data_IF_472937182238
#
_entry.id   IF_472937182238
#
_cell.length_a   1.000
_cell.length_b   1.000
_cell.length_c   1.000
_cell.angle_alpha   90.00
_cell.angle_beta   90.00
_cell.angle_gamma   90.00
#
_symmetry.space_group_name_H-M   'P 1'
#
loop_
_entity.id
_entity.type
_entity.pdbx_description
1 polymer ?
#
# COMPACT_ATOMS: atom_id res chain seq x y z
N UNK A 1 -31.99 -5.81 -8.53
CA UNK A 1 -31.56 -5.87 -7.59
C UNK A 1 -32.02 -4.40 -6.58
N UNK A 2 -31.86 -4.32 -5.49
CA UNK A 2 -32.47 -3.56 -4.73
C UNK A 2 -30.94 -3.11 -4.19
N UNK A 3 -29.93 -1.62 -4.15
CA UNK A 3 -29.53 -1.20 -3.50
C UNK A 3 -30.41 -0.27 -2.21
N UNK A 4 -30.29 -1.39 -0.91
CA UNK A 4 -30.60 -0.83 0.24
C UNK A 4 -29.31 0.24 1.36
N UNK A 5 -29.74 0.17 2.32
CA UNK A 5 -28.66 0.69 3.05
C UNK A 5 -28.72 -0.14 4.75
N UNK A 6 -27.58 -0.76 5.00
CA UNK A 6 -27.79 -0.69 6.45
C UNK A 6 -28.85 -0.35 7.79
N UNK A 7 -28.91 1.23 7.61
CA UNK A 7 -29.74 1.79 8.04
C UNK A 7 -31.45 1.27 8.05
N UNK A 8 -31.58 0.23 6.77
CA UNK A 8 -32.48 -0.09 6.66
C UNK A 8 -33.00 -1.18 7.86
N UNK A 9 -32.20 -1.68 8.91
CA UNK A 9 -32.32 -2.88 9.71
C UNK A 9 -33.26 -2.14 10.57
N UNK A 10 -33.04 -0.64 11.25
CA UNK A 10 -34.06 0.41 11.96
C UNK A 10 -33.36 -0.32 13.64
N UNK A 11 -32.32 -0.58 13.73
CA UNK A 11 -31.87 -0.84 14.99
C UNK A 11 -30.38 0.06 15.42
N UNK A 12 -30.57 0.44 16.61
CA UNK A 12 -29.28 1.03 17.79
C UNK A 12 -29.40 2.68 16.43
N UNK A 13 -28.63 3.37 16.61
CA UNK A 13 -28.42 4.60 15.85
C UNK A 13 -29.27 4.66 14.69
N UNK A 14 -29.59 3.91 14.32
CA UNK A 14 -30.64 4.51 13.07
C UNK A 14 -32.58 3.92 12.85
N UNK A 15 -32.97 3.86 14.27
CA UNK A 15 -33.97 3.02 14.56
C UNK A 15 -35.28 3.94 14.31
N UNK A 16 -34.79 5.47 14.24
CA UNK A 16 -35.72 6.51 13.94
C UNK A 16 -35.29 7.10 12.89
N UNK A 17 -34.72 6.94 12.00
CA UNK A 17 -34.28 7.56 10.64
C UNK A 17 -35.42 7.03 9.64
N UNK A 18 -35.75 8.46 8.88
CA UNK A 18 -36.29 8.13 8.02
C UNK A 18 -36.02 7.81 6.40
N UNK A 19 -34.95 7.97 6.66
CA UNK A 19 -34.13 7.42 5.39
C UNK A 19 -33.79 5.63 5.68
N UNK A 20 -33.38 5.24 6.62
CA UNK A 20 -33.89 4.16 6.97
C UNK A 20 -35.58 3.00 6.82
N UNK A 21 -35.79 3.85 7.03
CA UNK A 21 -37.59 3.73 7.17
C UNK A 21 -38.12 3.60 5.62
N UNK A 22 -37.55 4.41 4.98
CA UNK A 22 -37.66 4.91 3.39
C UNK A 22 -37.00 3.33 2.78
N UNK A 23 -35.79 3.16 2.73
CA UNK A 23 -35.42 2.26 2.63
C UNK A 23 -36.03 0.85 3.30
N UNK A 24 -35.88 0.37 3.86
CA UNK A 24 -36.91 -0.26 4.31
C UNK A 24 -38.35 -0.94 3.60
N UNK A 25 -38.69 0.09 3.43
CA UNK A 25 -40.83 0.23 2.97
C UNK A 25 -39.58 -0.40 1.19
N UNK A 26 -39.10 0.07 0.76
CA UNK A 26 -38.57 0.02 -1.04
C UNK A 26 -38.26 -1.60 -0.68
N UNK A 27 -37.59 -2.03 0.21
CA UNK A 27 -37.04 -4.01 0.24
C UNK A 27 -38.69 -4.65 0.04
N UNK A 28 -39.51 -4.36 1.21
CA UNK A 28 -40.70 -4.44 1.10
C UNK A 28 -41.74 -4.63 -0.04
N UNK A 29 -41.40 -3.50 -0.69
CA UNK A 29 -41.96 -3.60 -2.20
C UNK A 29 -41.50 -4.42 -3.31
N UNK A 30 -40.10 -4.52 -3.29
CA UNK A 30 -39.37 -5.71 -3.78
C UNK A 30 -39.50 -6.68 -3.69
N UNK A 31 -40.10 -7.19 -2.52
CA UNK A 31 -39.83 -8.73 -1.90
C UNK A 31 -41.72 -9.26 -2.53
N UNK A 32 -42.62 -8.26 -2.23
CA UNK A 32 -43.75 -8.35 -2.74
C UNK A 32 -43.65 -9.07 -3.98
N UNK A 33 -43.10 -7.70 -4.69
CA UNK A 33 -43.07 -8.12 -6.27
C UNK A 33 -42.43 -8.98 -6.49
N UNK A 34 -41.36 -9.52 -6.15
CA UNK A 34 -41.15 -11.02 -6.04
C UNK A 34 -42.01 -12.48 -6.01
N UNK A 35 -43.11 -12.22 -5.19
CA UNK A 35 -44.03 -13.06 -4.59
C UNK A 35 -44.78 -13.33 -5.47
N UNK A 36 -45.46 -11.90 -5.86
CA UNK A 36 -46.33 -11.78 -7.11
C UNK A 36 -45.92 -12.04 -8.88
N UNK A 37 -44.52 -11.84 -9.23
CA UNK A 37 -44.04 -12.32 -10.18
C UNK A 37 -43.49 -13.24 -10.33
N UNK A 38 -43.13 -13.96 -9.53
CA UNK A 38 -42.02 -15.04 -9.64
C UNK A 38 -40.33 -14.35 -9.88
N UNK A 39 -40.23 -13.13 -10.34
CA UNK A 39 -38.42 -12.26 -10.08
C UNK A 39 -38.05 -12.68 -9.86
N UNK A 40 -36.49 -13.11 -9.96
CA UNK A 40 -35.49 -13.10 -9.04
C UNK A 40 -35.35 -11.82 -8.49
N UNK A 41 -35.25 -11.30 -6.89
CA UNK A 41 -35.07 -10.28 -6.75
C UNK A 41 -33.64 -10.44 -5.28
N UNK A 42 -32.52 -9.45 -5.44
CA UNK A 42 -31.52 -9.39 -4.89
C UNK A 42 -31.81 -7.95 -4.22
N UNK A 43 -32.20 -8.26 -2.80
CA UNK A 43 -31.63 -7.04 -1.54
C UNK A 43 -30.21 -6.99 -0.95
N UNK A 44 -29.53 -5.88 -1.04
CA UNK A 44 -28.63 -5.66 -0.33
C UNK A 44 -28.44 -4.57 0.88
N UNK A 45 -28.42 -4.47 1.98
CA UNK A 45 -27.97 -3.58 2.66
C UNK A 45 -26.53 -3.30 2.90
N UNK A 46 -25.81 -2.45 1.83
CA UNK A 46 -24.63 -1.78 2.14
C UNK A 46 -24.22 -1.47 2.99
N UNK A 47 -22.87 -1.07 3.61
CA UNK A 47 -22.43 -0.03 5.08
C UNK A 47 -22.40 1.27 3.88
N UNK A 48 -21.56 2.28 4.69
CA UNK A 48 -20.90 3.19 3.99
C UNK A 48 -19.84 2.85 2.99
N UNK A 49 -19.87 3.04 1.51
CA UNK A 49 -18.74 2.73 0.35
C UNK A 49 -17.17 3.62 0.49
N UNK A 50 -16.26 3.34 0.23
CA UNK A 50 -15.33 4.06 -0.60
C UNK A 50 -14.72 3.47 -0.89
N UNK A 51 -13.67 4.38 -1.88
CA UNK A 51 -12.70 3.58 -2.83
C UNK A 51 -12.71 5.25 -4.23
N UNK A 52 -12.05 5.03 -4.89
CA UNK A 52 -11.88 6.19 -6.17
C UNK A 52 -13.20 6.30 -6.73
N UNK A 53 -13.17 7.73 -7.49
CA UNK A 53 -14.03 8.50 -7.57
C UNK A 53 -15.17 8.38 -7.11
N UNK A 54 -15.32 8.91 -5.76
CA UNK A 54 -16.13 8.99 -4.79
C UNK A 54 -16.36 10.89 -4.96
N UNK A 55 -17.56 11.26 -4.50
CA UNK A 55 -17.40 12.47 -4.82
C UNK A 55 -17.17 12.97 -3.49
N UNK A 56 -15.97 14.15 -3.06
CA UNK A 56 -15.63 14.54 -1.97
C UNK A 56 -16.74 15.49 -1.73
N UNK A 57 -16.72 16.05 -0.22
CA UNK A 57 -17.17 17.12 0.12
C UNK A 57 -19.13 17.32 -0.09
N UNK A 58 -19.63 15.44 -0.14
CA UNK A 58 -20.95 15.33 -0.43
C UNK A 58 -21.19 14.47 0.92
N UNK A 59 -21.34 13.36 1.12
CA UNK A 59 -21.53 12.21 1.83
C UNK A 59 -21.07 11.35 2.18
N UNK A 60 -19.21 11.13 1.30
CA UNK A 60 -18.62 9.91 2.24
C UNK A 60 -17.58 11.48 2.99
N UNK A 61 -17.15 10.63 4.62
CA UNK A 61 -16.06 11.00 5.13
C UNK A 61 -15.28 10.76 4.53
N UNK A 62 -14.55 9.62 3.91
CA UNK A 62 -13.70 8.74 3.84
C UNK A 62 -12.92 9.52 2.04
N UNK A 63 -13.65 10.01 0.98
CA UNK A 63 -13.78 10.84 -0.24
C UNK A 63 -13.19 12.16 0.23
N UNK A 64 -13.61 12.82 1.14
CA UNK A 64 -13.81 14.06 1.95
C UNK A 64 -12.28 14.02 2.37
N UNK A 65 -12.25 13.36 3.26
CA UNK A 65 -10.33 13.73 3.51
C UNK A 65 -9.77 12.64 2.72
N UNK A 66 -9.59 12.44 1.69
CA UNK A 66 -8.75 12.14 0.89
C UNK A 66 -8.20 13.21 0.35
N UNK A 67 -9.61 13.53 -0.22
CA UNK A 67 -8.97 14.23 -1.33
C UNK A 67 -8.56 16.14 -0.41
N UNK A 68 -9.41 16.26 0.61
CA UNK A 68 -8.85 17.63 1.26
C UNK A 68 -7.08 17.50 2.20
N UNK A 69 -6.95 16.16 2.53
CA UNK A 69 -5.34 15.71 3.08
C UNK A 69 -4.66 15.73 1.42
N UNK A 70 -4.88 15.51 0.50
CA UNK A 70 -4.46 15.37 -0.96
C UNK A 70 -3.77 16.46 -1.55
N UNK A 71 -5.54 17.39 -1.61
CA UNK A 71 -4.89 18.71 -1.86
C UNK A 71 -4.68 19.93 -0.61
N UNK A 72 -3.90 19.61 0.58
CA UNK A 72 -3.71 20.37 1.72
C UNK A 72 -4.73 21.50 2.25
N UNK A 73 -5.58 20.80 1.94
CA UNK A 73 -7.24 21.48 2.54
C UNK A 73 -7.50 20.88 3.78
N UNK A 74 -8.05 21.80 5.13
CA UNK A 74 -8.34 21.49 6.12
C UNK A 74 -9.14 20.79 6.47
N UNK A 75 -9.55 19.65 7.07
CA UNK A 75 -10.33 18.46 7.69
C UNK A 75 -10.82 18.46 8.86
N UNK A 76 -12.37 18.27 8.90
CA UNK A 76 -12.65 18.57 10.19
C UNK A 76 -13.27 17.19 11.08
N UNK A 77 -12.95 16.59 12.47
CA UNK A 77 -12.83 15.20 12.84
C UNK A 77 -13.52 15.91 14.05
N UNK A 78 -14.95 15.42 14.10
CA UNK A 78 -15.67 16.01 15.25
C UNK A 78 -15.45 14.54 16.73
N UNK A 79 -15.43 13.37 16.10
CA UNK A 79 -15.17 12.27 17.27
C UNK A 79 -14.23 11.06 16.40
N UNK A 80 -12.96 10.97 16.96
CA UNK A 80 -12.00 10.53 16.32
C UNK A 80 -12.44 8.90 16.80
N UNK A 81 -13.20 8.62 17.65
CA UNK A 81 -13.59 6.95 18.05
C UNK A 81 -14.88 6.94 17.51
N UNK A 82 -15.19 7.54 16.74
CA UNK A 82 -16.70 6.81 15.58
C UNK A 82 -16.15 5.58 14.85
N UNK A 83 -16.56 4.48 15.34
CA UNK A 83 -16.80 3.31 14.49
C UNK A 83 -17.39 3.46 13.12
N UNK A 84 -16.69 2.98 12.00
CA UNK A 84 -17.43 3.20 10.58
C UNK A 84 -17.44 1.53 10.09
N UNK A 85 -18.39 1.05 9.89
CA UNK A 85 -18.47 -0.05 8.83
C UNK A 85 -18.96 0.42 7.51
N UNK A 86 -17.17 0.31 6.53
CA UNK A 86 -16.82 0.23 4.94
C UNK A 86 -16.32 -0.80 4.20
N UNK A 87 -17.25 -0.74 3.46
CA UNK A 87 -17.26 -1.72 2.01
C UNK A 87 -16.52 -1.16 0.91
N UNK A 88 -15.22 -1.61 0.57
CA UNK A 88 -14.44 -1.05 -0.82
C UNK A 88 -15.66 -1.15 -2.32
N UNK A 89 -15.24 -0.51 -3.08
CA UNK A 89 -15.57 -0.80 -4.32
C UNK A 89 -15.74 -1.54 -5.16
N UNK A 90 -14.47 -1.94 -5.01
CA UNK A 90 -13.80 -3.57 -5.76
C UNK A 90 -14.74 -4.46 -5.31
N UNK A 91 -14.37 -4.75 -4.14
CA UNK A 91 -15.14 -5.75 -3.23
C UNK A 91 -16.78 -6.05 -3.43
N UNK A 92 -17.54 -4.49 -3.31
CA UNK A 92 -18.57 -4.24 -4.19
C UNK A 92 -19.09 -4.87 -5.60
N UNK A 93 -18.20 -4.47 -6.46
CA UNK A 93 -18.24 -4.88 -7.75
C UNK A 93 -17.99 -6.16 -7.58
N UNK A 94 -16.95 -7.02 -7.46
CA UNK A 94 -16.86 -8.52 -7.42
C UNK A 94 -17.97 -8.96 -6.87
N UNK A 95 -18.96 -9.08 -5.98
CA UNK A 95 -20.42 -8.94 -5.23
C UNK A 95 -21.25 -8.83 -6.64
N UNK A 96 -20.81 -7.88 -7.63
CA UNK A 96 -22.23 -7.16 -8.42
C UNK A 96 -22.56 -8.76 -9.69
N UNK A 97 -20.41 -8.91 -9.96
CA UNK A 97 -20.31 -9.39 -10.99
C UNK A 97 -20.84 -10.68 -10.82
N UNK A 98 -20.75 -11.39 -9.16
CA UNK A 98 -21.47 -12.45 -8.70
C UNK A 98 -22.34 -12.56 -8.87
N UNK A 99 -23.37 -11.59 -8.69
CA UNK A 99 -25.12 -11.76 -8.13
C UNK A 99 -25.69 -11.98 -9.69
N UNK A 100 -24.78 -11.34 -11.16
CA UNK A 100 -25.02 -11.57 -12.05
C UNK A 100 -24.91 -13.17 -13.23
N UNK A 101 -23.94 -13.01 -12.44
CA UNK A 101 -23.38 -15.07 -12.73
C UNK A 101 -24.89 -15.76 -11.65
N UNK A 102 -25.18 -15.56 -10.96
CA UNK A 102 -26.16 -16.03 -9.68
C UNK A 102 -25.50 -16.63 -8.66
N UNK A 103 -24.21 -16.22 -8.10
CA UNK A 103 -23.54 -16.47 -7.46
C UNK A 103 -23.25 -15.61 -6.54
N UNK A 104 -24.48 -14.82 -6.01
CA UNK A 104 -24.60 -13.40 -5.01
C UNK A 104 -24.50 -14.82 -3.87
N UNK A 105 -23.94 -14.02 -2.69
CA UNK A 105 -23.66 -14.06 -1.33
C UNK A 105 -25.01 -13.74 -0.51
N UNK A 106 -26.02 -14.96 0.00
CA UNK A 106 -27.31 -14.72 0.87
C UNK A 106 -26.89 -14.73 2.58
N UNK A 107 -27.75 -13.91 3.30
CA UNK A 107 -27.82 -13.38 4.43
C UNK A 107 -28.41 -13.31 4.89
N UNK A 108 -29.50 -13.56 6.83
CA UNK A 108 -29.91 -13.14 6.95
C UNK A 108 -29.32 -12.15 8.12
N UNK A 109 -29.90 -11.41 9.33
CA UNK A 109 -29.45 -10.52 10.05
C UNK A 109 -30.04 -10.81 11.33
N UNK A 110 -29.13 -10.36 12.37
CA UNK A 110 -29.36 -10.14 13.44
C UNK A 110 -28.76 -8.70 14.20
N UNK A 111 -29.60 -8.17 14.33
CA UNK A 111 -29.38 -7.33 14.62
C UNK A 111 -29.15 -6.24 13.28
N UNK A 112 -27.60 -5.57 13.59
CA UNK A 112 -26.53 -5.23 12.03
C UNK A 112 -26.17 -6.00 11.85
N UNK A 113 -25.58 -7.45 12.81
CA UNK A 113 -24.76 -8.55 11.97
C UNK A 113 -25.10 -9.09 11.17
N UNK A 114 -24.16 -9.74 10.05
CA UNK A 114 -24.94 -10.44 8.66
C UNK A 114 -24.42 -11.85 8.87
N UNK A 115 -25.51 -12.62 9.41
CA UNK A 115 -25.57 -14.35 9.28
C UNK A 115 -25.52 -14.89 8.13
N UNK A 116 -24.83 -15.34 7.00
CA UNK A 116 -24.60 -15.98 5.83
C UNK A 116 -25.30 -17.13 6.26
N UNK A 117 -26.24 -17.24 4.82
CA UNK A 117 -27.16 -18.08 5.11
C UNK A 117 -27.83 -18.28 2.96
N UNK A 118 -27.61 -19.89 2.78
CA UNK A 118 -27.91 -19.91 1.30
C UNK A 118 -29.08 -19.21 1.15
N UNK A 119 -30.30 -19.76 1.98
CA UNK A 119 -31.60 -19.51 1.85
C UNK A 119 -31.83 -18.31 2.44
N UNK A 120 -30.96 -17.23 2.92
CA UNK A 120 -31.67 -16.18 3.41
C UNK A 120 -32.26 -15.23 2.79
N UNK A 121 -33.14 -14.13 3.07
CA UNK A 121 -33.97 -13.16 2.24
C UNK A 121 -32.99 -12.44 1.65
N UNK A 122 -31.89 -11.78 2.27
CA UNK A 122 -31.12 -11.03 2.01
C UNK A 122 -29.75 -11.20 0.90
N UNK A 123 -29.28 -10.31 0.66
CA UNK A 123 -27.46 -10.61 -0.05
C UNK A 123 -26.55 -10.14 0.82
N UNK A 124 -25.34 -9.83 0.83
CA UNK A 124 -24.51 -9.46 1.59
C UNK A 124 -23.16 -9.67 0.78
N UNK A 125 -21.75 -8.68 0.76
CA UNK A 125 -20.97 -8.39 0.46
C UNK A 125 -19.92 -8.82 1.63
N UNK A 126 -19.38 -10.08 1.49
CA UNK A 126 -18.50 -11.17 2.61
C UNK A 126 -17.61 -10.23 3.34
N UNK A 127 -16.61 -8.98 2.35
CA UNK A 127 -15.73 -8.03 2.74
C UNK A 127 -15.90 -7.10 3.39
N UNK A 128 -16.08 -6.61 4.56
CA UNK A 128 -16.75 -4.95 5.10
C UNK A 128 -15.60 -4.78 6.21
N UNK A 129 -14.64 -3.76 6.45
CA UNK A 129 -13.94 -2.86 7.27
C UNK A 129 -14.58 -2.28 8.73
N UNK A 130 -14.14 -2.74 9.82
CA UNK A 130 -14.77 -1.97 10.82
C UNK A 130 -13.03 -0.70 11.02
N UNK A 131 -13.22 0.30 10.82
CA UNK A 131 -12.17 1.11 11.59
C UNK A 131 -13.10 2.56 12.32
N UNK A 132 -11.88 2.83 13.39
CA UNK A 132 -12.58 4.19 13.96
C UNK A 132 -11.89 5.66 12.65
N UNK A 133 -12.82 7.01 12.96
CA UNK A 133 -12.38 7.65 12.01
C UNK A 133 -11.17 8.42 12.41
N UNK A 134 -10.58 8.52 14.17
CA UNK A 134 -9.30 9.04 13.72
C UNK A 134 -8.21 7.61 13.00
N UNK A 135 -8.04 6.81 12.92
CA UNK A 135 -7.23 5.33 12.25
C UNK A 135 -7.00 6.12 10.91
N UNK A 136 -8.56 6.30 10.29
CA UNK A 136 -8.62 6.94 8.74
C UNK A 136 -7.61 7.76 8.62
N UNK A 137 -7.75 8.73 9.48
CA UNK A 137 -7.33 9.96 9.40
C UNK A 137 -5.43 10.10 9.69
N UNK A 138 -5.18 8.95 10.83
CA UNK A 138 -3.90 8.61 11.33
C UNK A 138 -2.98 8.27 10.04
N UNK A 139 -3.89 7.43 9.09
CA UNK A 139 -3.79 6.46 7.78
C UNK A 139 -3.07 7.32 6.92
N UNK A 140 -3.74 8.30 6.49
CA UNK A 140 -4.38 8.94 5.20
C UNK A 140 -3.04 10.19 5.77
N UNK A 141 -2.61 10.41 7.01
CA UNK A 141 -1.70 11.18 7.23
C UNK A 141 -0.12 10.55 7.08
N UNK A 142 0.16 9.27 7.36
CA UNK A 142 1.04 8.36 6.76
C UNK A 142 1.12 8.64 5.59
N UNK A 143 0.51 8.41 4.87
CA UNK A 143 0.60 8.42 3.09
C UNK A 143 0.63 9.56 3.13
N UNK A 144 0.51 10.45 3.12
CA UNK A 144 0.36 12.37 2.53
C UNK A 144 2.29 12.47 3.21
N UNK A 145 2.62 11.75 3.86
CA UNK A 145 4.43 11.72 4.35
C UNK A 145 4.80 10.59 3.80
N UNK A 146 4.88 9.95 2.76
CA UNK A 146 5.42 8.95 2.38
C UNK A 146 6.15 9.49 1.62
N UNK A 147 6.25 11.21 0.74
CA UNK A 147 6.68 10.68 -0.44
C UNK A 147 7.97 11.33 -0.05
N UNK A 148 8.40 12.40 1.27
CA UNK A 148 9.35 13.15 1.65
C UNK A 148 9.88 11.93 2.86
N UNK A 149 9.64 11.17 3.38
CA UNK A 149 9.85 10.30 4.54
C UNK A 149 10.75 8.82 3.32
N UNK A 150 9.95 8.64 2.14
CA UNK A 150 10.27 7.75 1.38
C UNK A 150 9.70 5.87 2.14
N UNK A 151 9.24 6.51 3.57
CA UNK A 151 8.73 5.12 4.45
C UNK A 151 7.43 4.36 4.38
N UNK A 152 7.36 3.50 3.51
CA UNK A 152 6.04 2.94 3.36
C UNK A 152 5.51 2.16 4.73
N UNK A 153 4.74 2.13 5.05
CA UNK A 153 4.15 1.17 6.14
C UNK A 153 3.72 0.06 6.11
N UNK A 154 3.77 -1.07 7.03
CA UNK A 154 3.14 -2.17 6.44
C UNK A 154 1.26 -2.42 6.01
N UNK A 155 1.52 -2.75 4.75
CA UNK A 155 0.38 -3.02 3.95
C UNK A 155 0.12 -4.11 3.29
N UNK A 156 -0.86 -5.19 4.85
CA UNK A 156 -1.40 -6.60 4.37
C UNK A 156 -2.20 -6.70 3.50
N UNK A 157 -1.97 -7.68 2.79
CA UNK A 157 -2.88 -8.36 1.53
C UNK A 157 -4.66 -8.44 2.37
N UNK A 158 -5.58 -7.78 1.12
CA UNK A 158 -6.89 -7.54 2.11
C UNK A 158 -7.52 -6.16 3.01
N UNK A 159 -6.11 -6.02 3.48
CA UNK A 159 -6.30 -4.80 4.56
C UNK A 159 -7.09 -3.56 4.23
N UNK A 160 -7.61 -3.11 5.02
CA UNK A 160 -8.49 -1.69 4.84
C UNK A 160 -7.02 -0.60 4.81
N UNK A 161 -6.05 -0.56 5.35
CA UNK A 161 -4.73 0.06 4.79
C UNK A 161 -4.75 0.45 3.22
N UNK A 162 -4.80 -0.99 2.75
CA UNK A 162 -4.09 -1.11 1.19
C UNK A 162 -5.51 -0.45 0.23
N UNK A 163 -6.62 -1.01 0.25
CA UNK A 163 -7.72 -0.48 -0.44
C UNK A 163 -7.65 1.31 -0.22
N UNK A 164 -7.38 1.84 1.00
CA UNK A 164 -7.15 3.03 1.43
C UNK A 164 -6.55 4.24 0.88
N UNK A 165 -4.79 2.93 1.03
CA UNK A 165 -4.04 3.83 0.40
C UNK A 165 -4.47 4.54 -1.12
N UNK A 166 -4.48 3.20 -1.99
CA UNK A 166 -5.10 3.21 -3.60
C UNK A 166 -6.16 4.27 -3.82
N UNK A 167 -7.23 4.26 -2.40
CA UNK A 167 -8.02 5.11 -2.63
C UNK A 167 -8.01 7.09 -2.40
N UNK A 168 -6.85 6.90 -1.70
CA UNK A 168 -6.18 7.98 -1.51
C UNK A 168 -5.38 8.50 -2.68
N UNK A 169 -4.45 7.93 -3.50
CA UNK A 169 -3.70 8.26 -4.28
C UNK A 169 -4.96 8.79 -5.88
N UNK A 170 -6.14 7.88 -5.56
CA UNK A 170 -6.91 8.67 -6.90
C UNK A 170 -8.09 10.16 -6.44
N UNK A 171 -7.29 10.59 -5.16
CA UNK A 171 -7.58 12.01 -5.42
C UNK A 171 -5.97 12.66 -5.60
N UNK A 172 -5.07 12.61 -5.44
CA UNK A 172 -3.79 12.87 -5.39
C UNK A 172 -4.30 14.40 -6.89
N UNK A 173 -3.66 15.47 -6.85
CA UNK A 173 -3.47 16.27 -7.73
C UNK A 173 -2.06 15.66 -8.58
N UNK A 174 -2.29 16.19 -10.40
CA UNK A 174 -1.30 15.90 -10.68
C UNK A 174 0.20 16.63 -10.24
N UNK A 175 0.10 17.62 -9.66
CA UNK A 175 1.74 17.72 -8.76
C UNK A 175 2.34 16.89 -8.13
N UNK A 176 1.57 16.58 -7.05
CA UNK A 176 1.74 15.48 -6.48
C UNK A 176 1.93 14.17 -6.71
N UNK A 177 1.36 14.29 -7.72
CA UNK A 177 1.83 12.20 -8.39
C UNK A 177 3.06 12.05 -8.51
N UNK A 178 4.10 13.47 -8.86
CA UNK A 178 5.48 13.21 -9.21
C UNK A 178 6.39 13.46 -7.92
N UNK A 179 7.37 13.22 -7.46
CA UNK A 179 8.24 13.83 -6.14
C UNK A 179 9.63 13.55 -6.45
N UNK A 180 10.51 14.63 -6.53
CA UNK A 180 11.88 14.59 -6.55
C UNK A 180 12.89 13.72 -5.37
N UNK A 181 13.27 12.83 -5.44
CA UNK A 181 14.50 12.06 -5.05
C UNK A 181 15.84 12.64 -4.81
N UNK A 182 16.23 12.66 -3.36
CA UNK A 182 17.50 12.95 -3.36
C UNK A 182 18.86 12.62 -4.09
N UNK A 183 19.61 13.28 -4.76
CA UNK A 183 20.31 12.60 -5.51
C UNK A 183 21.62 12.94 -5.13
N UNK A 184 22.64 12.30 -4.33
CA UNK A 184 23.60 12.61 -3.64
C UNK A 184 25.27 12.09 -4.77
N UNK A 185 25.15 13.27 -5.33
CA UNK A 185 26.08 13.24 -6.57
C UNK A 185 27.22 13.71 -6.02
N UNK A 186 28.26 13.40 -6.48
CA UNK A 186 29.71 13.71 -7.02
C UNK A 186 30.56 13.35 -8.03
N UNK A 187 31.81 13.36 -7.84
CA UNK A 187 32.36 13.25 -9.13
C UNK A 187 32.62 11.71 -9.74
N UNK A 188 32.39 10.50 -8.48
CA UNK A 188 32.48 9.08 -8.84
C UNK A 188 30.84 8.73 -9.57
N UNK A 189 29.58 10.03 -9.57
CA UNK A 189 28.67 9.39 -9.81
C UNK A 189 27.55 10.03 -9.10
N UNK A 190 26.43 9.02 -8.33
CA UNK A 190 25.28 9.66 -7.78
C UNK A 190 25.01 7.91 -6.89
N UNK A 191 24.76 8.68 -5.73
CA UNK A 191 23.32 7.60 -4.99
C UNK A 191 21.95 7.79 -4.53
N UNK A 192 21.26 7.75 -4.71
CA UNK A 192 19.89 7.93 -4.26
C UNK A 192 19.28 6.57 -3.70
N UNK A 193 18.27 7.30 -2.47
CA UNK A 193 17.22 6.56 -2.12
C UNK A 193 16.31 6.52 -2.55
N UNK A 194 15.70 5.48 -2.22
CA UNK A 194 14.52 4.65 -3.40
C UNK A 194 13.08 4.93 -2.53
N UNK A 195 13.24 4.28 -1.66
CA UNK A 195 11.69 3.21 -1.07
C UNK A 195 12.74 2.60 0.33
N UNK A 196 12.27 3.31 1.46
CA UNK A 196 12.15 2.26 2.71
C UNK A 196 10.60 1.84 3.15
N UNK A 197 11.25 0.15 3.54
CA UNK A 197 9.83 -0.54 4.39
C UNK A 197 10.23 -0.20 5.75
N UNK A 198 9.39 -0.31 6.76
CA UNK A 198 9.33 -0.59 8.14
C UNK A 198 9.94 -1.48 8.63
N UNK A 199 9.93 -2.60 8.01
CA UNK A 199 10.06 -4.28 8.61
C UNK A 199 11.36 -5.01 7.41
N UNK A 200 11.05 -4.65 6.31
CA UNK A 200 11.91 -5.29 5.29
C UNK A 200 13.08 -4.43 4.62
N UNK A 201 13.69 -3.72 5.42
CA UNK A 201 14.95 -3.04 4.55
C UNK A 201 14.68 -1.87 3.84
N UNK A 202 15.53 -1.62 3.09
CA UNK A 202 15.61 0.02 2.53
C UNK A 202 16.22 -0.76 0.68
N UNK A 203 15.70 0.36 -0.09
CA UNK A 203 16.24 0.18 -1.51
C UNK A 203 16.81 1.55 -1.49
N UNK A 204 17.94 1.68 -2.38
CA UNK A 204 18.76 2.30 -3.59
C UNK A 204 19.08 2.38 -4.41
N UNK A 205 19.61 3.49 -5.42
CA UNK A 205 20.18 2.87 -6.75
C UNK A 205 21.67 3.82 -6.20
N UNK A 206 22.52 3.26 -6.94
CA UNK A 206 23.77 3.68 -7.29
C UNK A 206 24.24 3.55 -8.57
N UNK A 207 24.62 5.16 -9.16
CA UNK A 207 25.31 5.17 -10.50
C UNK A 207 26.83 5.34 -10.01
N UNK A 208 27.54 4.71 -10.92
CA UNK A 208 28.92 4.91 -10.80
C UNK A 208 29.56 4.99 -12.37
N UNK A 209 30.54 5.88 -12.55
CA UNK A 209 31.28 6.86 -13.90
C UNK A 209 32.36 5.42 -14.16
N UNK A 210 32.11 5.76 -15.45
CA UNK A 210 33.96 4.59 -15.88
C UNK A 210 34.70 4.90 -14.88
N UNK A 211 35.28 3.24 -15.05
CA UNK A 211 36.10 2.74 -13.76
C UNK A 211 35.98 3.22 -12.44
N UNK A 212 35.16 4.07 -11.85
CA UNK A 212 34.62 3.95 -10.66
C UNK A 212 34.75 2.79 -9.92
N UNK A 213 35.53 2.75 -8.76
CA UNK A 213 35.24 1.93 -7.31
C UNK A 213 34.67 2.40 -6.11
N UNK A 214 33.42 1.55 -5.56
CA UNK A 214 32.54 2.47 -4.84
C UNK A 214 32.61 1.53 -3.40
N UNK A 215 32.36 1.68 -2.50
CA UNK A 215 32.62 0.41 -0.89
C UNK A 215 33.42 1.31 -0.65
N UNK A 216 34.21 -0.02 -0.31
CA UNK A 216 35.49 -0.35 0.66
C UNK A 216 35.25 0.06 2.30
N UNK A 217 33.99 -0.76 2.76
CA UNK A 217 34.10 -1.45 4.00
C UNK A 217 33.07 -2.36 4.28
N UNK A 218 33.07 -2.22 5.67
CA UNK A 218 32.09 -3.64 5.59
C UNK A 218 31.06 -3.50 7.03
N UNK A 219 30.27 -4.90 7.82
CA UNK A 219 29.32 -4.16 8.29
C UNK A 219 29.24 -5.74 9.25
N UNK A 220 29.35 -5.25 10.80
CA UNK A 220 28.68 -6.10 11.59
C UNK A 220 27.71 -7.09 11.45
N UNK A 221 26.13 -6.37 11.01
CA UNK A 221 25.23 -6.72 11.19
C UNK A 221 24.41 -6.45 9.50
N UNK A 222 24.53 -4.91 9.43
CA UNK A 222 23.74 -4.87 7.85
C UNK A 222 24.39 -5.65 6.84
N UNK A 223 23.68 -5.98 6.39
CA UNK A 223 23.91 -6.72 5.09
C UNK A 223 22.88 -6.48 3.78
N UNK A 224 24.04 -6.52 2.73
CA UNK A 224 23.14 -6.09 1.66
C UNK A 224 22.72 -6.85 0.25
N UNK A 225 22.02 -6.69 -0.81
CA UNK A 225 22.32 -7.07 -1.97
C UNK A 225 22.50 -6.10 -3.04
N UNK A 226 23.50 -6.33 -3.49
CA UNK A 226 23.96 -5.82 -4.87
C UNK A 226 23.35 -6.21 -6.53
N UNK A 227 22.32 -5.52 -6.95
CA UNK A 227 21.89 -6.07 -8.18
C UNK A 227 22.31 -4.95 -9.49
N UNK A 228 22.98 -5.22 -9.93
CA UNK A 228 23.56 -4.89 -11.42
C UNK A 228 22.41 -5.14 -12.27
N UNK A 229 21.40 -3.56 -13.15
CA UNK A 229 20.73 -3.47 -13.87
C UNK A 229 21.22 -2.74 -15.47
N UNK A 230 22.19 -2.44 -15.26
CA UNK A 230 22.82 -1.56 -16.23
C UNK A 230 24.44 -1.28 -16.05
N UNK A 231 24.84 -2.35 -16.91
CA UNK A 231 26.77 -1.78 -17.29
C UNK A 231 27.24 -3.51 -17.15
N UNK A 232 28.34 -3.27 -16.58
CA UNK A 232 29.61 -4.26 -16.07
C UNK A 232 30.17 -3.70 -14.84
N UNK A 233 29.93 -5.14 -14.06
CA UNK A 233 30.90 -4.13 -12.91
C UNK A 233 31.74 -5.76 -12.55
N UNK A 234 32.43 -5.29 -11.58
CA UNK A 234 33.61 -6.60 -10.26
C UNK A 234 32.99 -6.13 -9.13
N UNK A 235 32.48 -6.88 -8.69
CA UNK A 235 32.45 -6.49 -6.74
C UNK A 235 33.11 -7.68 -6.28
N UNK A 236 33.92 -7.35 -5.35
CA UNK A 236 35.36 -8.07 -4.77
C UNK A 236 34.65 -8.48 -3.21
N UNK A 237 34.44 -9.44 -2.61
CA UNK A 237 34.71 -8.91 -1.09
C UNK A 237 35.65 -9.58 -0.17
N UNK A 238 36.09 -9.49 0.76
CA UNK A 238 37.67 -10.05 1.32
C UNK A 238 37.11 -9.94 3.01
N UNK A 239 37.13 -10.98 3.61
CA UNK A 239 36.59 -11.22 5.17
C UNK A 239 38.19 -10.35 5.93
N UNK A 240 37.31 -9.73 7.05
CA UNK A 240 38.24 -8.99 7.27
C UNK A 240 39.93 -9.18 8.00
N UNK A 241 39.21 -10.67 8.49
CA UNK A 241 40.87 -11.49 8.56
C UNK A 241 41.49 -12.26 7.59
N UNK A 242 41.08 -12.17 6.74
CA UNK A 242 41.91 -12.76 5.83
C UNK A 242 42.37 -12.30 4.52
N UNK A 243 43.23 -12.96 3.95
CA UNK A 243 43.73 -12.41 2.33
C UNK A 243 43.15 -13.01 1.12
N UNK A 244 42.02 -13.77 0.99
CA UNK A 244 41.57 -14.17 0.53
C UNK A 244 40.50 -12.91 -0.68
N UNK A 245 39.89 -12.64 -1.11
CA UNK A 245 39.64 -12.04 -2.25
C UNK A 245 38.63 -13.31 -2.98
N UNK A 246 36.97 -13.01 -2.52
CA UNK A 246 36.05 -13.51 -3.33
C UNK A 246 35.63 -12.26 -5.06
N UNK A 247 35.47 -12.90 -5.83
CA UNK A 247 35.15 -11.76 -7.18
C UNK A 247 33.94 -12.71 -7.75
N UNK A 248 33.61 -11.59 -8.13
CA UNK A 248 32.15 -11.60 -8.82
C UNK A 248 31.77 -10.74 -10.30
N UNK A 249 32.16 -10.65 -11.23
CA UNK A 249 31.46 -10.11 -12.57
C UNK A 249 30.07 -10.24 -12.41
N UNK A 250 29.01 -9.44 -12.88
CA UNK A 250 28.29 -8.95 -12.76
C UNK A 250 27.84 -8.05 -13.67
N UNK A 251 26.49 -8.25 -14.42
CA UNK A 251 25.96 -7.19 -15.49
C UNK A 251 24.79 -7.26 -15.28
N UNK A 252 24.42 -5.90 -16.12
CA UNK A 252 22.83 -5.99 -16.78
C UNK A 252 22.32 -6.75 -17.75
N UNK A 253 23.33 -7.82 -18.60
CA UNK A 253 22.83 -8.45 -19.39
C UNK A 253 22.11 -9.43 -18.59
N UNK A 254 22.99 -9.82 -17.58
CA UNK A 254 22.17 -11.61 -16.52
C UNK A 254 22.12 -10.65 -15.21
N UNK A 255 20.72 -10.48 -14.74
CA UNK A 255 20.67 -9.71 -13.38
C UNK A 255 20.81 -10.83 -12.56
N UNK A 256 22.05 -10.77 -12.30
CA UNK A 256 22.33 -11.93 -10.56
C UNK A 256 22.14 -10.43 -9.00
N UNK A 257 21.97 -11.49 -8.14
CA UNK A 257 21.82 -10.55 -6.87
C UNK A 257 23.37 -11.17 -6.22
N UNK A 258 23.97 -10.31 -5.56
CA UNK A 258 25.36 -10.73 -4.80
C UNK A 258 24.56 -10.16 -3.58
N UNK A 259 24.77 -11.42 -2.56
CA UNK A 259 25.02 -10.90 -1.06
C UNK A 259 26.01 -10.16 -0.67
N UNK A 260 26.17 -8.77 -0.13
CA UNK A 260 27.56 -8.33 0.92
C UNK A 260 27.36 -9.11 2.59
N UNK A 261 28.21 -9.62 2.44
CA UNK A 261 28.58 -11.02 4.08
C UNK A 261 28.46 -9.92 4.91
N UNK A 262 28.17 -9.92 5.87
CA UNK A 262 28.77 -9.00 7.69
C UNK A 262 30.17 -9.87 7.22
N UNK A 263 30.80 -8.82 8.38
CA UNK A 263 32.78 -9.71 8.04
C UNK A 263 33.04 -9.43 7.23
N UNK A 264 32.60 -9.01 6.16
CA UNK A 264 33.16 -8.96 4.60
C UNK A 264 33.80 -7.33 4.07
N UNK A 265 34.64 -6.93 3.83
CA UNK A 265 34.94 -5.79 3.40
C UNK A 265 34.64 -5.95 1.92
N UNK A 266 33.98 -5.08 1.39
CA UNK A 266 33.22 -4.85 -0.35
C UNK A 266 33.53 -3.91 -1.32
N UNK A 267 33.89 -3.95 -2.30
CA UNK A 267 33.54 -2.49 -3.09
C UNK A 267 32.89 -3.33 -4.15
N UNK A 268 32.66 -2.51 -5.22
CA UNK A 268 32.19 -2.70 -6.23
C UNK A 268 32.48 -1.65 -7.80
N UNK A 269 33.29 -2.31 -9.00
CA UNK A 269 34.27 -1.34 -9.77
C UNK A 269 33.13 -1.68 -10.99
N UNK A 270 33.16 -0.67 -11.69
CA UNK A 270 32.37 -0.21 -12.96
C UNK A 270 33.35 -0.59 -13.96
N UNK A 271 33.31 -1.65 -14.45
CA UNK A 271 34.02 -2.30 -15.61
C UNK A 271 34.36 -1.24 -17.10
N UNK A 272 33.46 -0.51 -17.10
CA UNK A 272 33.20 0.43 -18.91
C UNK A 272 33.91 1.90 -18.52
N UNK A 273 34.58 1.80 -19.63
CA UNK A 273 35.27 2.95 -19.66
C UNK A 273 34.58 3.92 -20.24
N UNK A 274 33.54 3.74 -20.69
CA UNK A 274 32.27 4.65 -21.37
C UNK A 274 30.96 4.87 -20.68
N UNK A 275 30.53 4.01 -20.09
CA UNK A 275 29.67 3.81 -19.70
C UNK A 275 29.27 4.15 -18.21
N UNK A 276 27.99 4.59 -17.83
CA UNK A 276 27.62 4.42 -16.57
C UNK A 276 27.10 2.89 -15.35
N UNK A 277 27.61 2.62 -14.30
CA UNK A 277 27.26 1.37 -14.21
C UNK A 277 25.78 1.91 -13.27
N UNK A 278 24.66 1.26 -13.23
CA UNK A 278 23.25 1.52 -12.71
C UNK A 278 23.17 -0.19 -11.99
N UNK A 279 23.16 0.26 -10.28
CA UNK A 279 22.96 -0.75 -9.44
C UNK A 279 22.00 -0.13 -8.34
N UNK A 280 21.11 -1.69 -8.26
CA UNK A 280 20.12 -1.44 -7.23
C UNK A 280 20.65 -2.27 -6.58
N UNK A 281 20.10 -1.54 -5.07
CA UNK A 281 20.91 -1.85 -3.80
C UNK A 281 19.96 -2.13 -2.75
N UNK A 282 19.64 -3.10 -2.40
CA UNK A 282 18.84 -3.46 -1.26
C UNK A 282 19.50 -3.75 0.13
N UNK A 283 19.44 -2.72 1.07
CA UNK A 283 19.71 -3.34 2.74
C UNK A 283 18.25 -3.72 3.66
N UNK A 284 19.50 -4.57 4.54
CA UNK A 284 18.05 -5.05 5.54
C UNK A 284 17.63 -4.35 6.44
N UNK A 285 17.73 -3.12 6.93
CA UNK A 285 17.90 -2.21 7.57
C UNK A 285 17.95 -0.38 7.06
N UNK A 286 17.18 0.16 7.60
CA UNK A 286 17.44 1.88 6.96
C UNK A 286 19.03 2.24 7.28
N UNK A 287 19.19 3.07 6.44
CA UNK A 287 20.49 3.79 7.46
C UNK A 287 20.16 4.86 8.50
N UNK A 288 20.88 5.04 9.62
CA UNK A 288 20.97 5.26 10.53
C UNK A 288 22.45 5.98 11.04
N UNK A 289 22.67 7.00 10.94
CA UNK A 289 23.83 7.93 11.02
C UNK A 289 24.44 8.07 12.35
N UNK A 290 23.47 7.88 13.29
CA UNK A 290 24.03 7.77 14.56
C UNK A 290 24.48 5.90 15.18
N UNK A 291 24.42 5.22 14.52
CA UNK A 291 24.68 3.39 13.86
C UNK A 291 24.97 3.19 13.08
N UNK A 292 25.55 3.82 12.43
CA UNK A 292 25.87 3.48 10.82
C UNK A 292 26.43 1.88 10.48
N UNK A 293 26.92 1.05 10.88
CA UNK A 293 27.01 -0.45 11.50
C UNK A 293 28.27 -0.01 10.07
N UNK A 294 28.87 0.93 9.21
CA UNK A 294 29.66 0.65 8.66
C UNK A 294 31.11 1.27 8.64
N UNK A 295 32.15 0.01 8.24
CA UNK A 295 33.82 1.07 8.53
C UNK A 295 34.54 0.63 7.57
N UNK A 296 35.45 1.66 7.65
CA UNK A 296 36.24 1.92 6.59
C UNK A 296 37.24 0.24 6.14
N UNK A 297 37.52 -0.09 5.35
CA UNK A 297 38.61 -1.22 4.97
C UNK A 297 38.71 -1.17 3.80
N UNK A 298 39.70 -1.68 3.02
CA UNK A 298 40.21 -1.49 1.75
C UNK A 298 39.95 -3.23 1.62
N UNK A 299 39.71 -3.92 0.27
CA UNK A 299 39.73 -4.92 -0.29
C UNK A 299 41.04 -5.18 -0.51
N UNK A 300 41.93 -4.50 -0.93
CA UNK A 300 43.18 -4.22 -1.49
C UNK A 300 44.11 -3.41 -0.65
#
# INVERSE_FOLDING_TARGET
>A
MLSSSIQATLVGRYAEGDYGKSKKAGEELFFRYSEETGAKVLVYRFPNLFGKWCRPNYNSAVATFCNNIANDLPIQVNDPSVDLELLYIDDLVDEMIGALKGEEHRCGYDGLDVIPDRDGRYCYCPVTHHVKLGEIVELLNTFRQQPSTLVMPEIPDNSFAKKLYSTYLSYLPKEKAIFPLNMNVDQRGSFTELLKTVNCGQFSVNISKPGITKGQHWHNSKWEFFIVVSGRALIQQRRIDSGEVLNFEVSGDRIEAVHMLPGYTHNIINLSDTDDLVTLMWANEAFNPDRPDTYFLPVE
#
